data_IF_888096318042
#
_entry.id   IF_888096318042
#
_cell.length_a   1.000
_cell.length_b   1.000
_cell.length_c   1.000
_cell.angle_alpha   90.00
_cell.angle_beta   90.00
_cell.angle_gamma   90.00
#
_symmetry.space_group_name_H-M   'P 1'
#
loop_
_entity.id
_entity.type
_entity.pdbx_description
1 polymer ?
#
# COMPACT_ATOMS: atom_id res chain seq x y z
N UNK A 1 -6.03 -13.85 22.55
CA UNK A 1 -7.08 -12.76 23.11
C UNK A 1 -6.49 -11.78 22.61
N UNK A 2 -5.70 -11.18 22.63
CA UNK A 2 -5.22 -9.94 21.88
C UNK A 2 -4.92 -10.06 20.18
N UNK A 3 -4.85 -11.04 19.59
CA UNK A 3 -5.20 -10.82 18.03
C UNK A 3 -6.25 -10.23 17.74
N UNK A 4 -7.51 -10.85 17.83
CA UNK A 4 -8.44 -9.36 17.54
C UNK A 4 -8.45 -8.35 18.01
N UNK A 5 -8.13 -7.99 18.99
CA UNK A 5 -8.15 -6.48 18.64
C UNK A 5 -7.08 -5.62 17.98
N UNK A 6 -6.00 -6.10 17.50
CA UNK A 6 -5.17 -5.91 16.58
C UNK A 6 -5.97 -5.92 14.76
N UNK A 7 -6.43 -6.63 14.17
CA UNK A 7 -6.75 -6.58 13.12
C UNK A 7 -8.19 -5.80 13.43
N UNK A 8 -8.91 -5.86 14.38
CA UNK A 8 -10.02 -4.88 14.35
C UNK A 8 -9.69 -3.36 14.30
N UNK A 9 -8.56 -2.98 15.46
CA UNK A 9 -7.78 -1.43 15.03
C UNK A 9 -7.15 -1.36 13.87
N UNK A 10 -6.36 -2.58 12.84
CA UNK A 10 -6.06 -2.42 11.48
C UNK A 10 -7.34 -1.64 10.34
N UNK A 11 -8.15 -2.45 10.87
CA UNK A 11 -9.33 -2.33 9.69
C UNK A 11 -9.88 -0.76 9.51
N UNK A 12 -9.86 -0.57 11.25
CA UNK A 12 -10.34 0.94 11.17
C UNK A 12 -9.42 1.91 10.72
N UNK A 13 -8.24 1.75 11.23
CA UNK A 13 -7.44 2.98 10.86
C UNK A 13 -6.78 2.57 9.24
N UNK A 14 -7.32 1.37 8.22
CA UNK A 14 -7.37 1.93 6.86
C UNK A 14 -8.67 2.37 6.59
N UNK A 15 -9.63 2.29 7.26
CA UNK A 15 -11.25 3.34 6.98
C UNK A 15 -10.49 4.70 6.77
N UNK A 16 -10.29 5.09 8.13
CA UNK A 16 -9.70 5.82 8.95
C UNK A 16 -9.01 6.73 7.73
N UNK A 17 -8.10 6.19 7.12
CA UNK A 17 -6.81 6.60 6.36
C UNK A 17 -7.58 6.62 4.93
N UNK A 18 -8.27 5.59 4.40
CA UNK A 18 -9.30 6.32 3.52
C UNK A 18 -9.96 7.77 3.27
N UNK A 19 -10.83 7.43 4.64
CA UNK A 19 -11.38 9.02 4.61
C UNK A 19 -10.64 10.26 5.11
N UNK A 20 -9.24 10.30 5.25
CA UNK A 20 -8.45 11.43 5.19
C UNK A 20 -8.30 12.29 4.40
N UNK A 21 -8.20 13.82 4.84
CA UNK A 21 -7.93 14.44 3.39
C UNK A 21 -6.61 14.65 2.83
N UNK A 22 -6.59 15.29 2.11
CA UNK A 22 -4.99 14.97 1.14
C UNK A 22 -3.83 15.38 2.21
N UNK A 23 -4.17 16.72 2.40
CA UNK A 23 -3.01 17.07 3.72
C UNK A 23 -2.52 16.28 4.66
N UNK A 24 -3.09 15.73 5.44
CA UNK A 24 -3.18 14.36 6.33
C UNK A 24 -2.97 13.19 5.83
N UNK A 25 -3.15 12.51 4.34
CA UNK A 25 -3.09 11.03 4.22
C UNK A 25 -1.48 10.18 4.40
N UNK A 26 -0.44 11.02 4.38
CA UNK A 26 0.94 11.10 4.71
C UNK A 26 1.11 10.46 6.44
N UNK A 27 0.31 10.93 6.98
CA UNK A 27 0.47 10.76 8.55
C UNK A 27 -0.84 9.61 8.58
N UNK A 28 -1.35 9.32 8.04
CA UNK A 28 -2.66 8.21 8.48
C UNK A 28 -1.55 7.06 7.60
N UNK A 29 -1.32 7.24 6.56
CA UNK A 29 -0.29 6.26 5.59
C UNK A 29 0.81 5.31 6.72
N UNK A 30 1.54 6.66 7.82
CA UNK A 30 2.41 5.85 8.62
C UNK A 30 2.18 5.70 9.72
N UNK A 31 0.71 6.05 10.33
CA UNK A 31 0.22 5.30 11.14
C UNK A 31 0.09 4.01 10.72
N UNK A 32 -0.67 3.40 9.44
CA UNK A 32 -1.09 2.22 8.88
C UNK A 32 0.10 1.12 9.41
N UNK A 33 1.16 1.97 8.83
CA UNK A 33 2.71 1.30 8.37
C UNK A 33 3.32 0.78 9.83
N UNK A 34 2.47 1.75 10.43
CA UNK A 34 3.55 1.10 12.01
C UNK A 34 2.63 0.23 12.65
N UNK A 35 1.36 0.35 12.89
CA UNK A 35 0.08 -0.87 13.12
C UNK A 35 0.46 -2.28 12.35
N UNK A 36 0.91 -2.01 11.30
CA UNK A 36 1.64 -3.55 10.48
C UNK A 36 2.66 -3.78 10.85
N UNK A 37 3.90 -3.10 10.53
CA UNK A 37 5.22 -3.62 11.31
C UNK A 37 5.13 -3.81 13.09
N UNK A 38 4.56 -3.64 13.61
CA UNK A 38 4.43 -3.26 15.15
C UNK A 38 3.61 -4.84 15.35
N UNK A 39 2.49 -5.61 14.64
CA UNK A 39 2.06 -6.67 14.78
C UNK A 39 2.51 -7.88 14.08
N UNK A 40 2.82 -8.78 14.68
CA UNK A 40 3.21 -10.22 14.10
C UNK A 40 2.33 -11.13 13.54
N UNK A 41 1.11 -11.46 14.35
CA UNK A 41 0.00 -12.05 13.91
C UNK A 41 -0.96 -11.53 12.73
N UNK A 42 -0.99 -10.35 12.69
CA UNK A 42 -1.53 -9.84 11.32
C UNK A 42 -2.08 -10.92 9.66
N UNK A 43 -3.38 -10.48 9.44
CA UNK A 43 -3.69 -11.65 8.40
C UNK A 43 -3.24 -10.37 7.25
N UNK A 44 -1.93 -10.63 6.58
CA UNK A 44 -1.25 -10.13 5.72
C UNK A 44 -2.40 -9.60 4.16
N UNK A 45 -2.71 -10.98 4.02
CA UNK A 45 -3.54 -11.63 2.66
C UNK A 45 -5.04 -10.29 2.70
N UNK A 46 -5.68 -10.06 3.50
CA UNK A 46 -6.96 -9.29 4.03
C UNK A 46 -6.45 -8.02 4.00
N UNK A 47 -4.69 -7.63 4.24
CA UNK A 47 -4.62 -6.49 4.44
C UNK A 47 -4.21 -6.20 3.07
N UNK A 48 -3.33 -6.97 2.21
CA UNK A 48 -3.09 -6.52 0.55
C UNK A 48 -5.26 -6.52 -0.11
N UNK A 49 -6.12 -7.56 0.43
CA UNK A 49 -7.01 -6.94 -0.76
C UNK A 49 -8.30 -5.47 -0.05
N UNK A 50 -7.86 -4.96 1.17
CA UNK A 50 -8.44 -4.32 0.98
C UNK A 50 -7.30 -2.77 0.74
N UNK A 51 -6.07 -3.35 0.38
CA UNK A 51 -5.43 -2.11 -0.13
C UNK A 51 -5.40 -2.61 -1.59
N UNK A 52 -5.72 -3.44 -2.23
CA UNK A 52 -6.21 -3.31 -3.59
C UNK A 52 -7.90 -2.85 -4.34
N UNK A 53 -8.59 -2.79 -2.56
CA UNK A 53 -9.97 -2.00 -3.35
C UNK A 53 -9.47 -0.61 -3.40
N UNK A 54 -8.82 -0.26 -1.99
CA UNK A 54 -8.43 0.91 -2.34
C UNK A 54 -7.37 1.34 -3.89
N UNK A 55 -7.14 0.88 -4.40
CA UNK A 55 -6.19 0.86 -5.28
C UNK A 55 -7.12 1.10 -6.88
N UNK A 56 -7.85 0.59 -6.60
CA UNK A 56 -9.14 0.26 -7.75
C UNK A 56 -10.45 0.72 -7.36
N UNK A 57 -10.31 1.61 -6.39
CA UNK A 57 -11.49 2.74 -5.85
C UNK A 57 -12.17 3.79 -6.57
N UNK A 58 -13.36 3.84 -7.04
CA UNK A 58 -14.20 4.84 -7.83
C UNK A 58 -13.31 5.69 -7.48
N UNK A 59 -13.45 6.33 -5.69
CA UNK A 59 -13.11 8.18 -5.58
C UNK A 59 -11.21 8.30 -5.95
N UNK A 60 -10.95 9.20 -6.09
CA UNK A 60 -9.69 9.68 -6.89
C UNK A 60 -8.99 9.66 -5.19
N UNK A 61 -9.63 10.04 -4.11
CA UNK A 61 -8.51 10.58 -2.99
C UNK A 61 -8.62 9.45 -2.30
N UNK A 62 -9.45 8.13 -1.85
CA UNK A 62 -9.09 6.72 -2.00
C UNK A 62 -7.95 6.25 -2.69
N UNK A 63 -7.75 6.00 -3.59
CA UNK A 63 -6.98 5.80 -4.93
C UNK A 63 -5.34 6.50 -4.01
N UNK A 64 -5.38 7.82 -4.14
CA UNK A 64 -4.26 8.62 -3.59
C UNK A 64 -4.34 7.88 -2.36
N UNK A 65 -4.80 7.75 -1.56
CA UNK A 65 -4.36 7.76 0.05
C UNK A 65 -4.27 6.06 0.04
N UNK A 66 -5.12 5.35 -0.94
CA UNK A 66 -4.21 3.68 -0.99
C UNK A 66 -2.40 3.53 -1.36
N UNK A 67 -2.40 4.49 -2.73
CA UNK A 67 -1.10 4.75 -2.81
C UNK A 67 -0.07 5.26 -1.97
N UNK A 68 -0.47 6.17 -0.76
CA UNK A 68 0.40 7.02 0.34
C UNK A 68 0.80 5.44 1.43
N UNK A 69 -0.41 4.79 1.52
CA UNK A 69 -0.30 3.88 2.69
C UNK A 69 1.22 2.64 1.90
N UNK A 70 0.45 2.56 0.82
CA UNK A 70 1.65 1.71 0.03
C UNK A 70 3.19 2.42 0.26
N UNK A 71 3.22 3.25 -0.25
CA UNK A 71 4.85 4.07 -0.10
C UNK A 71 5.05 4.18 0.98
N UNK A 72 4.32 3.68 2.04
CA UNK A 72 4.60 4.27 3.52
C UNK A 72 5.14 2.55 4.27
N UNK A 73 4.43 1.36 3.89
CA UNK A 73 4.31 0.02 3.94
C UNK A 73 5.89 -0.27 3.26
N UNK A 74 6.00 0.43 2.21
CA UNK A 74 7.19 -0.37 1.18
C UNK A 74 8.81 0.46 1.88
N UNK A 75 8.44 1.41 2.52
CA UNK A 75 9.60 2.31 3.12
C UNK A 75 9.62 1.64 4.26
N UNK A 76 9.21 0.64 5.18
CA UNK A 76 9.38 -0.12 6.44
C UNK A 76 9.82 -1.23 6.24
N UNK A 77 10.40 -1.48 4.73
CA UNK A 77 11.35 -2.46 4.30
C UNK A 77 11.12 -4.09 5.08
N UNK A 78 9.91 -4.46 4.94
CA UNK A 78 9.63 -5.92 6.03
C UNK A 78 9.65 -7.07 4.85
N UNK A 79 10.41 -8.24 5.32
CA UNK A 79 10.82 -9.12 4.70
C UNK A 79 8.71 -10.11 4.68
N UNK A 80 8.48 -10.07 5.32
CA UNK A 80 7.00 -10.48 5.61
C UNK A 80 5.86 -10.22 4.19
N UNK A 81 6.64 -8.60 4.08
CA UNK A 81 5.46 -8.55 3.05
C UNK A 81 5.62 -8.46 1.54
N UNK A 82 7.09 -9.09 0.95
CA UNK A 82 7.81 -9.52 0.19
C UNK A 82 6.48 -10.29 -0.65
N UNK A 83 5.66 -11.41 -0.13
CA UNK A 83 4.74 -12.16 -0.99
C UNK A 83 3.51 -11.39 -1.78
N UNK A 84 3.58 -10.11 -1.29
CA UNK A 84 2.53 -8.69 -1.42
C UNK A 84 2.98 -7.97 -2.56
N UNK A 85 4.52 -7.55 -2.72
CA UNK A 85 4.75 -6.82 -3.19
C UNK A 85 4.45 -6.70 -4.71
N UNK A 86 4.28 -8.25 -5.74
CA UNK A 86 4.05 -8.32 -6.94
C UNK A 86 2.72 -7.83 -7.05
N UNK A 87 1.34 -8.36 -6.62
CA UNK A 87 0.02 -7.56 -7.07
C UNK A 87 -0.38 -6.23 -6.69
N UNK A 88 0.80 -5.76 -5.75
CA UNK A 88 0.22 -4.63 -5.71
C UNK A 88 0.83 -3.53 -6.77
N UNK A 89 2.23 -3.99 -6.49
CA UNK A 89 2.51 -3.10 -7.84
C UNK A 89 2.25 -3.18 -9.00
N UNK A 90 1.00 -4.16 -9.71
CA UNK A 90 1.31 -4.37 -10.91
C UNK A 90 -0.56 -3.53 -11.00
N UNK A 91 -0.87 -2.95 -9.93
CA UNK A 91 -1.99 -2.17 -9.82
C UNK A 91 -1.73 -0.27 -9.12
N UNK A 92 -0.64 -0.54 -8.56
CA UNK A 92 0.18 0.78 -8.82
C UNK A 92 0.51 1.20 -9.98
N UNK A 93 1.14 -0.14 -10.98
CA UNK A 93 1.38 0.76 -11.95
C UNK A 93 0.28 1.02 -13.40
N UNK A 94 -0.69 0.50 -13.20
CA UNK A 94 -2.40 1.15 -13.78
C UNK A 94 -2.83 2.29 -13.53
N UNK A 95 -2.16 2.83 -12.43
CA UNK A 95 -2.25 4.19 -11.58
C UNK A 95 -1.43 5.40 -12.22
N UNK A 96 -0.45 5.26 -13.01
CA UNK A 96 0.03 5.98 -13.68
C UNK A 96 -0.74 6.27 -14.91
N UNK A 97 -0.94 5.66 -14.96
CA UNK A 97 -2.54 6.08 -16.53
C UNK A 97 -3.74 7.00 -15.90
N UNK A 98 -3.73 6.91 -14.24
CA UNK A 98 -5.21 7.22 -13.87
C UNK A 98 -5.63 8.96 -14.65
N UNK A 99 -6.91 8.86 -14.88
CA UNK A 99 -7.68 9.94 -14.84
C UNK A 99 -7.50 11.32 -14.05
N UNK A 100 -6.95 11.05 -13.26
CA UNK A 100 -6.89 12.53 -12.32
C UNK A 100 -5.47 12.25 -11.99
N UNK A 101 -5.08 13.53 -11.92
CA UNK A 101 -3.80 14.05 -11.73
C UNK A 101 -3.19 13.65 -10.68
N UNK A 102 -3.74 13.87 -9.91
CA UNK A 102 -3.41 13.79 -8.42
C UNK A 102 -3.25 12.48 -7.78
N UNK A 103 -3.22 11.59 -8.37
CA UNK A 103 -3.07 10.07 -8.32
C UNK A 103 -2.53 9.40 -8.60
N UNK A 104 -1.82 9.98 -9.88
CA UNK A 104 -0.17 9.63 -10.58
C UNK A 104 0.87 10.05 -9.77
N UNK A 105 1.13 10.99 -9.25
CA UNK A 105 2.17 11.18 -8.73
C UNK A 105 2.35 10.43 -6.99
N UNK A 106 1.51 9.93 -6.71
CA UNK A 106 1.41 9.24 -5.24
C UNK A 106 1.59 7.59 -6.04
N UNK A 107 1.03 7.21 -6.92
CA UNK A 107 1.11 6.11 -7.63
C UNK A 107 2.96 5.97 -8.19
N UNK A 108 3.29 6.81 -8.75
CA UNK A 108 5.04 6.82 -9.15
C UNK A 108 5.44 7.08 -8.13
N UNK A 109 5.45 8.06 -6.20
CA UNK A 109 5.87 7.78 -5.36
C UNK A 109 6.18 6.11 -4.80
N UNK A 110 5.07 5.34 -4.97
CA UNK A 110 4.62 3.92 -4.13
C UNK A 110 5.55 3.11 -5.08
N UNK A 111 5.78 2.87 -6.62
CA UNK A 111 6.06 2.53 -7.35
C UNK A 111 7.65 2.38 -7.25
N UNK A 112 8.19 3.27 -6.81
CA UNK A 112 9.18 4.00 -6.68
C UNK A 112 10.34 3.15 -5.25
N UNK A 113 9.27 3.73 -4.66
CA UNK A 113 9.57 2.91 -3.04
C UNK A 113 9.15 1.19 -3.20
N UNK A 114 8.60 0.89 -3.73
CA UNK A 114 8.62 -0.66 -4.06
C UNK A 114 9.97 -1.52 -4.57
N UNK A 115 10.17 -0.26 -5.66
CA UNK A 115 10.96 -0.76 -6.68
C UNK A 115 12.78 -0.44 -5.55
N UNK A 116 12.87 0.29 -5.00
CA UNK A 116 13.88 0.40 -4.05
C UNK A 116 14.11 -0.21 -2.82
N UNK A 117 13.33 -0.63 -2.06
CA UNK A 117 12.97 -1.62 -1.30
C UNK A 117 12.97 -2.97 -1.30
N UNK A 118 12.82 -3.88 -2.81
CA UNK A 118 12.58 -5.01 -2.88
C UNK A 118 13.82 -5.56 -2.67
N UNK A 119 13.81 -7.02 -2.45
CA UNK A 119 15.12 -7.76 -2.52
C UNK A 119 15.93 -7.71 -4.29
N UNK A 120 16.68 -7.86 -4.06
CA UNK A 120 17.66 -7.81 -5.31
C UNK A 120 17.03 -9.48 -5.85
N UNK A 121 16.55 -10.16 -5.46
CA UNK A 121 16.18 -11.92 -6.01
C UNK A 121 14.60 -11.43 -6.98
N UNK A 122 13.62 -10.46 -5.81
CA UNK A 122 12.73 -10.41 -6.72
C UNK A 122 12.60 -9.30 -7.63
N UNK A 123 13.56 -8.61 -8.44
CA UNK A 123 13.33 -8.04 -9.32
C UNK A 123 13.19 -8.92 -10.68
N UNK A 124 13.88 -10.00 -10.41
CA UNK A 124 13.53 -10.66 -11.93
C UNK A 124 11.95 -11.00 -11.74
N UNK A 125 11.09 -11.54 -11.02
CA UNK A 125 9.68 -11.37 -11.23
C UNK A 125 8.97 -10.22 -11.19
N UNK A 126 9.71 -8.73 -10.87
CA UNK A 126 9.15 -7.87 -10.86
C UNK A 126 9.44 -7.09 -12.37
N UNK A 127 10.30 -7.36 -13.30
CA UNK A 127 10.99 -7.00 -14.42
C UNK A 127 9.51 -7.19 -15.29
N UNK A 128 8.87 -7.87 -15.24
CA UNK A 128 7.83 -8.52 -16.66
C UNK A 128 6.48 -7.61 -16.07
N UNK A 129 6.13 -7.13 -14.73
CA UNK A 129 5.15 -5.97 -14.83
C UNK A 129 5.60 -4.54 -14.95
N UNK A 130 7.21 -4.39 -15.07
CA UNK A 130 7.32 -3.18 -15.17
C UNK A 130 7.63 -2.76 -16.94
N UNK A 131 7.82 -4.12 -17.49
CA UNK A 131 8.36 -3.91 -19.04
C UNK A 131 7.51 -4.74 -19.91
N UNK A 132 6.40 -5.62 -18.78
CA UNK A 132 5.47 -6.44 -19.67
C UNK A 132 4.08 -6.12 -20.94
#
# INVERSE_FOLDING_TARGET
MASSSVAANLSEALKQAFATPPENMAVAAGHVAELVVGSKDLDLANLTMQLLQGLGDADANTRQSACSIVTALANKNVARLEPYVTPVLSSILELYADKKMQVRRPAAEAAKAIVQTVNRNAIRVLLPQIFG
#
